data_IF_103594463635
#
_entry.id   IF_103594463635
#
_cell.length_a   1.000
_cell.length_b   1.000
_cell.length_c   1.000
_cell.angle_alpha   90.00
_cell.angle_beta   90.00
_cell.angle_gamma   90.00
#
_symmetry.space_group_name_H-M   'P 1'
#
loop_
_entity.id
_entity.type
_entity.pdbx_description
1 polymer ?
#
# COMPACT_ATOMS: atom_id res chain seq x y z
N UNK A 1 -0.65 -15.80 -14.94
CA UNK A 1 -0.83 -16.77 -13.91
C UNK A 1 -0.19 -17.13 -13.35
N UNK A 2 0.75 -16.02 -12.53
CA UNK A 2 1.72 -16.91 -11.66
C UNK A 2 1.75 -15.77 -10.14
N UNK A 3 0.88 -14.34 -10.13
CA UNK A 3 0.64 -13.52 -9.39
C UNK A 3 -0.53 -13.79 -8.48
N UNK A 4 -1.55 -14.05 -9.08
CA UNK A 4 -2.98 -14.09 -8.24
C UNK A 4 -2.89 -15.55 -7.00
N UNK A 5 -1.82 -16.71 -7.64
CA UNK A 5 -1.73 -17.57 -6.79
C UNK A 5 -0.84 -17.41 -5.55
N UNK A 6 0.22 -16.63 -5.72
CA UNK A 6 0.53 -16.35 -4.46
C UNK A 6 0.09 -15.08 -3.55
N UNK A 7 -1.03 -14.45 -4.13
CA UNK A 7 -1.82 -13.35 -2.99
C UNK A 7 -2.78 -14.37 -2.46
N UNK A 8 -3.57 -15.58 -2.55
CA UNK A 8 -4.55 -16.35 -1.95
C UNK A 8 -3.68 -16.97 -0.89
N UNK A 9 -2.60 -16.71 -0.57
CA UNK A 9 -1.66 -17.66 0.39
C UNK A 9 -1.44 -16.71 1.57
N UNK A 10 -1.57 -15.41 1.26
CA UNK A 10 -1.26 -14.30 2.56
C UNK A 10 -2.08 -14.16 3.49
N UNK A 11 -1.59 -14.16 4.61
CA UNK A 11 -2.61 -13.86 5.63
C UNK A 11 -2.40 -12.72 5.61
N UNK A 12 -3.27 -11.44 5.63
CA UNK A 12 -3.67 -10.30 5.78
C UNK A 12 -3.85 -10.13 7.29
N UNK A 13 -3.62 -8.64 7.48
CA UNK A 13 -4.29 -8.38 8.82
C UNK A 13 -5.87 -8.38 8.67
N UNK A 14 -6.82 -8.47 9.79
CA UNK A 14 -7.93 -8.52 10.12
C UNK A 14 -8.94 -7.75 9.45
N UNK A 15 -8.19 -5.91 9.58
CA UNK A 15 -8.67 -5.38 9.42
C UNK A 15 -8.67 -5.07 7.51
N UNK A 16 -7.87 -5.05 6.76
CA UNK A 16 -7.40 -5.38 5.48
C UNK A 16 -8.48 -6.62 5.09
N UNK A 17 -8.67 -7.91 5.76
CA UNK A 17 -9.29 -8.60 5.01
C UNK A 17 -11.05 -8.25 5.43
N UNK A 18 -11.00 -7.40 6.09
CA UNK A 18 -12.46 -7.10 6.16
C UNK A 18 -13.00 -6.09 5.72
N UNK A 19 -12.25 -5.08 5.24
CA UNK A 19 -12.37 -3.99 4.09
C UNK A 19 -12.73 -4.68 2.78
N UNK A 20 -11.93 -5.70 2.38
CA UNK A 20 -11.85 -6.56 1.17
C UNK A 20 -13.36 -6.95 0.96
N UNK A 21 -13.64 -7.41 2.54
CA UNK A 21 -15.04 -8.69 2.28
C UNK A 21 -16.18 -8.05 2.34
N UNK A 22 -16.31 -6.33 2.51
CA UNK A 22 -16.84 -5.38 3.05
C UNK A 22 -17.12 -4.62 1.61
N UNK A 23 -16.36 -4.32 1.02
CA UNK A 23 -16.61 -4.21 -0.19
C UNK A 23 -16.44 -2.10 0.28
N UNK A 24 -15.60 -2.39 1.09
CA UNK A 24 -15.09 -1.05 1.90
C UNK A 24 -13.75 -0.19 1.46
N UNK A 25 -12.90 -1.03 0.69
CA UNK A 25 -12.08 -0.37 -0.36
C UNK A 25 -12.87 0.03 -1.54
N UNK A 26 -12.44 1.27 -1.37
CA UNK A 26 -12.70 2.22 -2.45
C UNK A 26 -11.15 2.15 -3.65
N UNK A 27 -11.61 2.16 -4.86
CA UNK A 27 -10.42 2.08 -6.10
C UNK A 27 -10.12 3.33 -6.45
N UNK A 28 -10.95 4.23 -6.32
CA UNK A 28 -11.27 5.66 -6.90
C UNK A 28 -10.16 6.73 -7.00
N UNK A 29 -9.57 7.46 -7.37
CA UNK A 29 -9.19 8.99 -6.38
C UNK A 29 -9.89 9.76 -5.89
N UNK A 30 -11.43 9.46 -6.37
CA UNK A 30 -12.20 9.75 -5.32
C UNK A 30 -12.12 9.55 -3.74
N UNK A 31 -11.38 9.00 -2.94
CA UNK A 31 -11.71 7.85 -2.38
C UNK A 31 -11.91 8.35 -0.75
N UNK A 32 -12.47 8.21 0.02
CA UNK A 32 -12.52 8.76 1.45
C UNK A 32 -11.43 9.06 2.38
N UNK A 33 -10.15 8.54 1.66
CA UNK A 33 -8.97 8.88 2.32
C UNK A 33 -8.06 9.50 1.33
N UNK A 34 -8.26 10.29 0.75
CA UNK A 34 -7.59 11.47 -0.07
C UNK A 34 -6.44 11.58 0.86
N UNK A 35 -5.23 12.03 0.26
CA UNK A 35 -4.78 11.52 -0.76
C UNK A 35 -4.72 9.95 -1.17
N UNK A 36 -4.66 9.08 0.02
CA UNK A 36 -4.41 7.79 -0.39
C UNK A 36 -5.69 6.71 -0.53
N UNK A 37 -5.28 6.03 -1.52
CA UNK A 37 -6.46 4.93 -2.23
C UNK A 37 -5.89 3.15 -2.15
N UNK A 38 -7.01 2.61 -1.48
CA UNK A 38 -6.50 1.13 -2.14
C UNK A 38 -6.62 0.74 -3.46
N UNK A 39 -5.73 -0.35 -3.83
CA UNK A 39 -5.75 -0.64 -5.23
C UNK A 39 -6.43 -2.21 -5.40
N UNK A 40 -7.24 -2.18 -6.63
CA UNK A 40 -8.14 -3.27 -6.82
C UNK A 40 -7.07 -4.21 -6.97
N UNK A 41 -7.85 -5.87 -6.44
CA UNK A 41 -7.11 -6.76 -6.04
C UNK A 41 -6.17 -7.26 -7.15
N UNK A 42 -6.90 -7.23 -8.49
CA UNK A 42 -5.89 -7.39 -9.68
C UNK A 42 -4.60 -6.89 -9.79
N UNK A 43 -5.05 -5.52 -9.44
CA UNK A 43 -3.97 -4.02 -9.51
C UNK A 43 -2.56 -4.42 -8.51
N UNK A 44 -3.07 -4.91 -7.36
CA UNK A 44 -1.65 -5.09 -5.96
C UNK A 44 -0.87 -5.92 -6.88
N UNK A 45 0.30 -5.56 -6.64
CA UNK A 45 1.32 -6.81 -6.85
C UNK A 45 2.68 -6.22 -6.10
N UNK A 46 3.43 -7.43 -6.27
CA UNK A 46 4.67 -7.25 -5.47
C UNK A 46 5.53 -6.82 -5.78
N UNK A 47 6.18 -5.55 -5.42
CA UNK A 47 7.63 -4.81 -5.81
C UNK A 47 8.51 -5.93 -6.40
N UNK A 48 9.05 -6.56 -5.85
CA UNK A 48 10.06 -7.72 -6.76
C UNK A 48 9.57 -7.94 -8.18
N UNK A 49 8.15 -7.92 -8.49
CA UNK A 49 7.84 -8.19 -10.49
C UNK A 49 8.10 -6.99 -10.74
N UNK A 50 7.84 -5.59 -10.65
CA UNK A 50 8.64 -4.49 -11.11
C UNK A 50 10.07 -4.37 -11.38
N UNK A 51 10.61 -4.37 -9.56
CA UNK A 51 11.78 -3.88 -9.41
C UNK A 51 12.71 -5.13 -8.76
N UNK A 52 12.95 -6.36 -9.95
CA UNK A 52 13.75 -7.41 -8.99
C UNK A 52 14.95 -7.05 -8.68
N UNK A 53 15.48 -6.17 -8.54
CA UNK A 53 16.78 -5.87 -8.58
C UNK A 53 17.22 -4.95 -7.01
N UNK A 54 15.75 -4.84 -6.50
CA UNK A 54 16.39 -3.33 -5.89
C UNK A 54 16.25 -3.95 -4.28
N UNK A 55 15.09 -4.88 -3.36
CA UNK A 55 15.25 -5.37 -2.97
C UNK A 55 14.73 -6.41 -2.48
N UNK A 56 15.19 -7.37 -1.43
CA UNK A 56 14.70 -8.78 -1.17
C UNK A 56 14.12 -9.67 -0.35
N UNK A 57 13.20 -8.39 0.16
CA UNK A 57 12.01 -8.26 1.05
C UNK A 57 10.77 -8.74 -0.27
N UNK A 58 9.86 -9.53 0.80
CA UNK A 58 8.50 -9.51 -0.52
C UNK A 58 7.40 -8.29 -0.10
N UNK A 59 7.61 -7.27 -0.34
CA UNK A 59 6.82 -6.08 -0.08
C UNK A 59 5.33 -6.36 -1.29
N UNK A 60 4.34 -6.62 -0.68
CA UNK A 60 2.84 -6.82 -1.41
C UNK A 60 2.84 -4.78 -1.85
N UNK A 61 2.49 -4.63 -2.61
CA UNK A 61 1.55 -3.10 -2.73
C UNK A 61 0.18 -3.10 -2.73
N UNK A 62 0.03 -2.82 -2.02
CA UNK A 62 -1.98 -2.79 -1.93
C UNK A 62 -2.48 -1.48 -1.52
N UNK A 63 -1.98 -0.36 -1.90
CA UNK A 63 -2.43 0.83 -1.76
C UNK A 63 -1.30 2.15 -2.75
N UNK A 64 -2.09 3.11 -2.59
CA UNK A 64 -1.04 4.18 -3.61
C UNK A 64 -1.79 6.00 -3.56
N UNK A 65 -0.66 6.71 -3.22
CA UNK A 65 -1.11 8.01 -3.45
C UNK A 65 -1.23 8.53 -4.24
N UNK A 66 -2.00 9.80 -4.63
CA UNK A 66 -2.56 9.71 -6.15
C UNK A 66 -2.31 11.05 -7.06
N UNK A 67 -1.03 12.09 -5.76
CA UNK A 67 -0.39 13.21 -5.84
C UNK A 67 0.78 13.55 -6.26
N UNK A 68 1.58 12.04 -5.78
CA UNK A 68 2.66 11.60 -6.44
C UNK A 68 3.16 9.98 -6.46
N UNK A 69 4.39 9.72 -6.52
CA UNK A 69 4.71 7.89 -6.90
C UNK A 69 4.67 6.88 -5.21
N UNK A 70 4.01 7.67 -4.22
CA UNK A 70 4.00 6.65 -3.00
C UNK A 70 3.14 5.88 -3.12
N UNK A 71 3.74 4.55 -2.45
CA UNK A 71 3.57 3.39 -2.71
C UNK A 71 3.14 2.75 -1.12
N UNK A 72 1.59 2.08 -1.09
CA UNK A 72 2.00 1.29 0.86
C UNK A 72 2.32 -0.09 0.54
N UNK A 73 2.90 -0.55 1.27
CA UNK A 73 2.97 -2.45 0.66
C UNK A 73 3.29 -3.09 2.35
N UNK A 74 2.56 -4.06 2.32
CA UNK A 74 2.31 -4.67 2.93
C UNK A 74 4.17 -5.89 3.16
N UNK A 75 5.28 -5.70 4.23
CA UNK A 75 6.41 -6.92 4.12
C UNK A 75 5.40 -8.07 4.67
N UNK A 76 5.45 -9.33 3.68
CA UNK A 76 5.04 -10.59 3.92
C UNK A 76 6.12 -11.63 4.33
N UNK A 77 6.37 -12.05 5.42
CA UNK A 77 6.91 -13.01 6.15
C UNK A 77 7.68 -14.40 5.35
N UNK A 78 8.42 -15.33 5.65
CA UNK A 78 8.69 -16.86 5.44
C UNK A 78 7.68 -17.53 5.77
N UNK A 79 6.39 -17.08 6.55
CA UNK A 79 5.52 -17.58 7.36
C UNK A 79 4.24 -17.31 6.05
N UNK A 80 4.82 -16.49 5.29
CA UNK A 80 3.48 -15.87 4.44
C UNK A 80 2.82 -14.86 5.26
N UNK A 81 2.90 -14.13 6.45
CA UNK A 81 2.32 -13.49 6.94
C UNK A 81 2.49 -11.79 6.90
N UNK A 82 1.35 -10.94 6.65
CA UNK A 82 1.61 -9.12 6.11
C UNK A 82 1.50 -9.06 7.70
N UNK A 83 2.28 -8.04 8.01
CA UNK A 83 2.16 -7.25 9.41
C UNK A 83 3.10 -5.75 9.15
N UNK A 84 3.86 -6.02 8.90
CA UNK A 84 4.53 -4.37 8.81
C UNK A 84 4.22 -3.53 7.19
N UNK A 85 3.96 -2.51 7.34
CA UNK A 85 3.51 -1.94 6.02
C UNK A 85 4.80 -0.62 5.84
N UNK A 86 5.14 -0.68 4.65
CA UNK A 86 6.63 0.22 3.68
C UNK A 86 5.62 0.79 3.04
N UNK A 87 6.30 2.45 3.47
CA UNK A 87 5.93 3.63 2.38
C UNK A 87 7.24 3.34 1.29
N UNK A 88 7.12 3.35 0.48
CA UNK A 88 7.83 3.12 -1.09
C UNK A 88 7.61 4.26 -1.97
N UNK A 89 8.50 5.52 -2.23
CA UNK A 89 8.60 6.10 -3.43
C UNK A 89 9.15 5.25 -4.28
N UNK A 90 7.97 4.85 -5.42
CA UNK A 90 8.68 4.57 -7.12
C UNK A 90 9.31 5.11 -8.07
N UNK A 91 9.46 4.34 -9.22
CA UNK A 91 9.52 5.09 -10.18
C UNK A 91 11.02 5.86 -9.92
N UNK A 92 11.97 5.76 -9.15
CA UNK A 92 13.23 6.27 -8.96
C UNK A 92 14.15 5.77 -9.92
N UNK A 93 15.47 6.45 -9.98
CA UNK A 93 16.53 5.73 -11.47
C UNK A 93 16.87 4.24 -10.40
N UNK A 94 16.14 4.19 -9.01
CA UNK A 94 17.24 3.19 -8.76
C UNK A 94 15.60 1.91 -8.49
N UNK A 95 14.61 2.24 -9.23
CA UNK A 95 12.99 1.37 -9.23
C UNK A 95 12.44 1.89 -8.21
N UNK A 96 12.65 1.93 -6.84
CA UNK A 96 12.32 2.74 -5.52
C UNK A 96 12.94 2.88 -4.12
N UNK A 97 12.65 4.08 -3.51
CA UNK A 97 13.15 4.04 -2.49
C UNK A 97 12.17 3.55 -1.30
N UNK A 98 12.53 3.17 0.13
CA UNK A 98 11.79 2.96 1.17
C UNK A 98 12.13 4.60 2.19
N UNK A 99 10.65 4.82 1.98
CA UNK A 99 10.57 6.41 2.72
C UNK A 99 10.58 5.64 4.48
N UNK A 100 9.10 4.84 4.79
CA UNK A 100 8.74 4.47 6.17
C UNK A 100 8.76 3.16 6.40
N UNK A 101 9.23 2.63 7.28
CA UNK A 101 8.22 1.13 7.60
C UNK A 101 7.77 1.18 9.07
N UNK A 102 6.59 1.40 8.85
CA UNK A 102 5.20 1.03 9.48
C UNK A 102 5.59 -0.24 10.96
N UNK A 103 5.24 -0.32 11.61
CA UNK A 103 4.85 -1.89 12.31
C UNK A 103 3.81 -2.46 12.07
N UNK A 104 2.90 -1.46 11.96
CA UNK A 104 1.18 -2.72 11.15
C UNK A 104 0.40 -2.04 10.78
N UNK A 105 -0.58 -1.70 9.75
CA UNK A 105 -1.62 -1.56 9.34
C UNK A 105 -1.93 -0.19 9.86
N UNK A 106 -2.62 -0.31 10.93
CA UNK A 106 -2.78 1.14 12.15
C UNK A 106 -2.37 1.90 12.19
N UNK A 107 -0.95 2.13 12.08
CA UNK A 107 0.18 3.30 12.17
C UNK A 107 -0.09 3.31 10.58
N UNK A 108 0.36 2.74 9.78
CA UNK A 108 -0.38 3.46 8.44
C UNK A 108 -1.59 4.10 8.52
N UNK A 109 -2.93 3.13 9.15
CA UNK A 109 -4.13 4.57 9.05
C UNK A 109 -4.24 5.84 9.31
N UNK A 110 -3.16 5.82 10.81
CA UNK A 110 -2.82 7.19 11.60
C UNK A 110 -2.25 7.93 10.72
N UNK A 111 -1.43 7.45 9.84
CA UNK A 111 -0.30 8.50 8.74
C UNK A 111 -1.27 8.78 7.97
N UNK A 112 -2.41 8.21 7.30
CA UNK A 112 -3.52 8.34 6.64
C UNK A 112 -4.27 9.41 6.78
N UNK A 113 -4.75 9.34 8.26
CA UNK A 113 -5.36 10.33 8.68
C UNK A 113 -4.75 11.83 8.88
N UNK A 114 -3.47 11.30 9.01
CA UNK A 114 -2.67 12.82 9.17
C UNK A 114 -2.38 13.32 7.49
N UNK A 115 -2.31 12.71 6.39
CA UNK A 115 -1.81 13.11 5.02
C UNK A 115 -3.25 13.44 4.89
N UNK A 116 -4.77 12.83 5.13
CA UNK A 116 -5.92 13.33 4.76
C UNK A 116 -6.66 14.89 6.16
N UNK A 117 -6.14 14.92 7.33
CA UNK A 117 -5.68 16.68 7.19
C UNK A 117 -5.18 17.23 6.40
N UNK A 118 -3.83 17.22 5.83
CA UNK A 118 -3.21 17.93 5.47
C UNK A 118 -3.40 18.58 4.15
N UNK A 119 -4.19 17.53 3.12
CA UNK A 119 -4.35 17.79 1.93
C UNK A 119 -5.71 18.53 2.02
N UNK A 120 -6.37 18.38 3.18
CA UNK A 120 -7.56 18.97 2.78
C UNK A 120 -7.65 20.32 3.56
N UNK A 121 -6.35 21.23 4.35
CA UNK A 121 -5.94 22.04 5.10
C UNK A 121 -5.17 22.78 3.41
N UNK A 122 -4.34 22.18 2.95
CA UNK A 122 -3.49 22.30 1.59
C UNK A 122 -4.77 23.29 0.31
N UNK A 123 -5.57 22.40 0.28
CA UNK A 123 -6.75 22.67 -0.68
C UNK A 123 -7.54 23.79 0.16
N UNK A 124 -8.18 24.12 1.02
CA UNK A 124 -8.75 25.74 1.61
C UNK A 124 -7.83 26.71 1.38
N UNK A 125 -6.64 26.64 1.07
CA UNK A 125 -5.93 27.69 0.45
C UNK A 125 -5.79 27.94 -0.69
N UNK A 126 -6.34 26.91 -2.11
CA UNK A 126 -5.94 27.12 -3.60
C UNK A 126 -7.69 27.58 -4.24
#
# INVERSE_FOLDING_TARGET
MTDQAHQSEIIFPKFYQRLIAENLAKYDVLAEMEPWYFMEQQKCFFAHTLWPNICNEKLFVFARRQDNDDLAAFLVDVTNKAEQVYILHGWTNEGFSIMKKLPDIWSWMHMVIDDMQEWVELNEYL
#
